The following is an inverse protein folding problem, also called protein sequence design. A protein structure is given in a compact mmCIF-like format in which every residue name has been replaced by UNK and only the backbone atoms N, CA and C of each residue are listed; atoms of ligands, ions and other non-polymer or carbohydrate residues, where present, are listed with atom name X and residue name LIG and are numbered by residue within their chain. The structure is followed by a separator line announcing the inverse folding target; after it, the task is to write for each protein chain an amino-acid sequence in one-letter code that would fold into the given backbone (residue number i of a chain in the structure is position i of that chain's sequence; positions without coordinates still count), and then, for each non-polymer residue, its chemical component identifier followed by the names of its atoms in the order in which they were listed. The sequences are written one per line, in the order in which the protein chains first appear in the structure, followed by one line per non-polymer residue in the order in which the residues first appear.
data_IF_854998174467
#
_entry.id   IF_854998174467
#
_cell.length_a   1.000
_cell.length_b   1.000
_cell.length_c   1.000
_cell.angle_alpha   90.00
_cell.angle_beta   90.00
_cell.angle_gamma   90.00
#
_symmetry.space_group_name_H-M   'P 1'
#
loop_
_entity.id
_entity.type
_entity.pdbx_description
1 polymer ?
#
# COMPACT_ATOMS: atom_id res chain seq x y z
N UNK A 1 12.76 -12.91 -6.88
CA UNK A 1 13.37 -11.94 -7.19
C UNK A 1 14.77 -12.15 -8.01
N UNK A 2 14.62 -11.39 -9.67
CA UNK A 2 15.81 -11.77 -9.90
C UNK A 2 16.74 -10.40 -10.28
N UNK A 3 17.86 -10.89 -9.61
CA UNK A 3 18.69 -9.49 -9.90
C UNK A 3 18.93 -8.76 -11.10
N UNK A 4 18.76 -9.73 -12.45
CA UNK A 4 19.02 -9.28 -13.42
C UNK A 4 17.75 -8.38 -13.97
N UNK A 5 16.55 -8.25 -13.22
CA UNK A 5 15.22 -7.49 -14.07
C UNK A 5 15.32 -6.21 -12.39
N UNK A 6 15.92 -5.27 -13.66
CA UNK A 6 15.97 -3.71 -12.90
C UNK A 6 14.90 -3.69 -12.18
N UNK A 7 13.63 -3.76 -12.30
CA UNK A 7 12.28 -3.55 -12.36
C UNK A 7 12.40 -3.45 -11.01
N UNK A 8 12.31 -5.53 -10.10
CA UNK A 8 12.65 -5.65 -8.62
C UNK A 8 12.83 -4.49 -8.11
N UNK A 9 14.19 -4.40 -8.20
CA UNK A 9 15.25 -3.08 -7.60
C UNK A 9 14.18 -1.82 -7.12
N UNK A 10 13.63 -1.40 -8.42
CA UNK A 10 12.95 -0.70 -8.33
C UNK A 10 11.76 -0.40 -7.52
N UNK A 11 11.32 -1.57 -7.38
CA UNK A 11 9.76 -2.07 -6.52
C UNK A 11 10.41 -2.04 -5.46
N UNK A 12 11.34 -2.69 -4.62
CA UNK A 12 11.89 -2.74 -3.33
C UNK A 12 12.40 -1.24 -3.13
N UNK A 13 12.93 -0.35 -3.71
CA UNK A 13 13.12 1.30 -3.32
C UNK A 13 11.97 1.99 -3.34
N UNK A 14 10.88 1.88 -4.14
CA UNK A 14 9.71 2.50 -3.85
C UNK A 14 9.07 1.95 -2.90
N UNK A 15 9.00 0.76 -2.73
CA UNK A 15 8.63 0.77 -0.90
C UNK A 15 9.55 1.49 0.13
N UNK A 16 10.53 1.02 -0.08
CA UNK A 16 11.46 1.60 0.99
C UNK A 16 11.63 3.20 1.42
N UNK A 17 11.46 3.95 0.13
CA UNK A 17 11.02 5.09 0.00
C UNK A 17 9.93 5.86 0.76
N UNK A 18 8.26 4.96 0.45
CA UNK A 18 7.90 5.15 0.85
C UNK A 18 6.91 5.22 2.26
N UNK A 19 7.43 4.17 2.62
CA UNK A 19 7.68 3.73 4.15
C UNK A 19 8.55 5.07 4.98
N UNK A 20 9.65 5.07 4.85
CA UNK A 20 10.66 5.48 5.21
C UNK A 20 10.57 7.46 5.35
N UNK A 21 9.96 7.63 4.02
CA UNK A 21 10.50 9.16 3.32
C UNK A 21 11.70 9.32 3.16
N UNK A 22 12.47 8.53 3.20
CA UNK A 22 13.79 8.22 2.46
C UNK A 22 14.22 9.03 1.28
N UNK A 23 15.21 10.03 0.84
CA UNK A 23 15.02 10.44 -0.01
C UNK A 23 15.59 9.65 -1.16
N UNK A 24 17.20 8.95 -0.54
CA UNK A 24 18.07 8.48 -1.32
C UNK A 24 17.52 6.99 -1.42
N UNK A 25 18.38 6.34 -2.01
CA UNK A 25 17.79 4.78 -3.05
C UNK A 25 18.70 3.88 -1.75
N UNK A 26 18.69 3.26 -1.64
CA UNK A 26 19.10 1.56 -0.71
C UNK A 26 19.79 0.99 -1.85
N UNK A 27 21.11 -0.16 -1.37
CA UNK A 27 21.62 -0.98 -2.04
C UNK A 27 20.30 -2.51 -1.95
N UNK A 28 20.53 -3.21 -2.97
CA UNK A 28 19.96 -4.68 -3.04
C UNK A 28 19.74 -5.24 -1.96
N UNK A 29 20.81 -5.31 -1.03
CA UNK A 29 21.06 -5.93 -0.13
C UNK A 29 22.02 -5.02 0.84
N UNK A 30 21.51 -5.52 2.65
CA UNK A 30 21.56 -4.41 3.91
C UNK A 30 20.77 -4.79 4.92
N UNK A 31 20.52 -4.14 6.24
CA UNK A 31 20.38 -4.15 7.27
C UNK A 31 18.92 -3.28 7.25
N UNK A 32 18.86 -2.37 6.26
CA UNK A 32 17.86 -1.68 6.23
C UNK A 32 16.64 -2.10 6.03
N UNK A 33 16.39 -3.36 5.46
CA UNK A 33 15.60 -3.96 5.22
C UNK A 33 15.08 -4.60 6.48
N UNK A 34 15.74 -5.00 7.48
CA UNK A 34 15.61 -5.57 9.19
C UNK A 34 14.66 -4.60 9.17
N UNK A 35 14.79 -3.11 9.16
CA UNK A 35 14.17 -1.93 9.57
C UNK A 35 12.56 -1.86 9.31
N UNK A 36 12.44 -2.63 7.78
CA UNK A 36 11.15 -3.10 7.33
C UNK A 36 10.41 -4.18 7.58
N UNK A 37 11.04 -5.04 8.29
CA UNK A 37 10.55 -5.48 9.03
C UNK A 37 10.45 -7.30 8.49
N UNK A 38 12.07 -7.46 7.33
CA UNK A 38 12.65 -8.46 6.58
C UNK A 38 13.26 -9.14 7.74
N UNK A 39 13.33 -11.00 7.50
CA UNK A 39 13.61 -11.44 8.22
C UNK A 39 15.64 -11.71 8.23
N UNK A 40 16.22 -10.85 6.92
CA UNK A 40 17.04 -10.18 7.44
C UNK A 40 17.98 -9.26 6.34
N UNK A 41 19.18 -9.27 5.51
CA UNK A 41 19.45 -8.13 4.88
C UNK A 41 19.00 -8.58 2.98
N UNK A 42 18.32 -9.81 3.01
CA UNK A 42 17.42 -10.08 1.36
C UNK A 42 16.10 -10.36 1.47
N UNK A 43 15.61 -9.10 1.09
CA UNK A 43 14.18 -9.58 1.05
C UNK A 43 13.58 -10.71 -0.17
N UNK A 44 14.51 -11.12 -0.43
CA UNK A 44 14.11 -12.23 -1.89
C UNK A 44 13.94 -13.43 -1.06
N UNK A 45 14.66 -13.73 0.60
CA UNK A 45 14.40 -14.79 1.10
C UNK A 45 12.96 -15.14 1.64
N UNK A 46 12.28 -13.87 2.13
CA UNK A 46 11.35 -14.18 2.64
C UNK A 46 10.09 -13.85 1.37
N UNK A 47 10.16 -13.46 0.51
CA UNK A 47 9.45 -13.38 -0.49
C UNK A 47 9.31 -14.51 -1.45
N UNK A 48 10.61 -15.57 -1.32
CA UNK A 48 10.22 -16.94 -2.11
C UNK A 48 8.79 -17.54 -2.28
N UNK A 49 8.35 -17.54 -0.75
CA UNK A 49 6.81 -18.14 -0.95
C UNK A 49 5.27 -17.59 -1.70
N UNK A 50 5.51 -16.23 -1.54
CA UNK A 50 4.68 -15.40 -2.31
C UNK A 50 4.72 -14.66 -3.73
N UNK A 51 6.52 -15.04 -3.76
CA UNK A 51 6.97 -14.39 -5.10
C UNK A 51 6.91 -13.02 -5.96
N UNK A 52 6.09 -12.52 -7.11
CA UNK A 52 5.95 -11.26 -7.02
C UNK A 52 5.19 -10.68 -6.24
N UNK A 53 3.71 -11.66 -6.88
CA UNK A 53 2.30 -11.27 -6.06
C UNK A 53 3.12 -10.21 -4.98
N UNK A 54 3.67 -10.90 -3.45
CA UNK A 54 3.62 -9.79 -2.00
C UNK A 54 4.21 -8.70 -2.44
N UNK A 55 5.55 -8.15 -3.68
CA UNK A 55 6.24 -7.33 -3.56
C UNK A 55 5.12 -6.85 -4.38
N UNK A 56 3.96 -7.07 -5.15
CA UNK A 56 3.48 -6.26 -5.79
C UNK A 56 1.84 -5.32 -4.58
N UNK A 57 2.13 -6.51 -3.63
CA UNK A 57 0.79 -6.29 -2.92
C UNK A 57 1.31 -4.97 -2.01
N UNK A 58 2.38 -5.28 -1.85
CA UNK A 58 3.40 -4.03 -1.01
C UNK A 58 3.27 -2.75 -1.55
N UNK A 59 3.68 -3.19 -2.93
CA UNK A 59 3.88 -1.60 -4.07
C UNK A 59 2.26 -0.74 -3.78
N UNK A 60 1.37 -2.04 -4.52
CA UNK A 60 0.44 -1.47 -4.40
C UNK A 60 -0.07 -0.20 -2.76
N UNK A 61 0.19 -1.12 -1.93
CA UNK A 61 -0.56 -0.64 -0.11
C UNK A 61 0.35 0.57 -0.15
N UNK A 62 1.65 0.84 -0.56
CA UNK A 62 2.54 2.22 -0.41
C UNK A 62 2.57 3.25 -1.42
N UNK A 63 1.81 2.80 -3.22
CA UNK A 63 1.57 3.43 -3.96
C UNK A 63 0.10 4.26 -4.34
N UNK A 64 -0.96 4.15 -3.50
CA UNK A 64 -2.49 3.91 -3.53
C UNK A 64 -1.98 5.02 -2.56
N UNK A 65 -3.07 6.48 -3.09
CA UNK A 65 -3.27 7.28 -2.15
C UNK A 65 -4.33 7.04 -1.00
N UNK A 66 -5.14 6.34 -1.21
CA UNK A 66 -5.96 6.07 0.16
C UNK A 66 -5.11 5.43 0.88
N UNK A 67 -4.77 3.96 0.57
CA UNK A 67 -3.58 3.54 1.80
C UNK A 67 -2.75 3.82 2.00
N UNK A 68 -1.81 4.40 1.43
CA UNK A 68 -0.46 4.95 2.00
C UNK A 68 -0.74 5.47 3.27
N UNK A 69 -1.51 6.49 3.76
CA UNK A 69 -2.04 6.90 4.98
C UNK A 69 -1.71 5.62 6.44
N UNK A 70 -2.53 4.42 6.07
CA UNK A 70 -2.62 3.23 6.69
C UNK A 70 -1.52 2.25 6.79
N UNK A 71 -0.31 2.45 5.33
CA UNK A 71 0.70 2.08 5.16
C UNK A 71 1.51 2.02 6.61
N UNK A 72 1.67 4.27 6.17
CA UNK A 72 2.79 4.68 7.36
C UNK A 72 2.01 4.30 8.72
N UNK A 73 1.04 4.38 9.36
CA UNK A 73 0.84 4.55 10.69
C UNK A 73 1.16 2.83 11.07
N UNK A 74 0.93 1.87 10.35
CA UNK A 74 1.02 0.59 10.56
C UNK A 74 2.87 0.04 10.42
N UNK A 75 3.39 0.89 9.59
CA UNK A 75 5.27 1.35 9.79
C UNK A 75 5.32 1.72 10.91
N UNK A 76 4.65 3.26 11.06
CA UNK A 76 5.26 3.83 12.15
C UNK A 76 5.22 3.10 14.23
N UNK A 77 4.25 1.79 13.61
CA UNK A 77 4.12 0.73 15.20
C UNK A 77 5.40 0.26 14.77
N UNK A 78 6.02 -0.38 13.99
CA UNK A 78 7.21 -1.06 13.04
C UNK A 78 8.81 -0.65 14.31
N UNK A 79 8.61 0.86 14.11
CA UNK A 79 9.29 1.26 14.60
C UNK A 79 9.54 1.95 16.38
N UNK A 80 8.77 2.02 16.82
CA UNK A 80 8.08 2.14 18.26
C UNK A 80 8.27 1.04 19.07
N UNK A 81 9.80 1.18 19.74
CA UNK A 81 10.17 0.33 20.87
C UNK A 81 9.13 0.86 22.01
N UNK A 82 8.06 0.18 22.57
CA UNK A 82 7.64 0.14 23.47
C UNK A 82 8.22 -0.07 24.45
N UNK A 83 8.28 0.44 25.81
CA UNK A 83 8.77 0.47 26.73
C UNK A 83 8.52 -0.94 27.76
N UNK A 84 7.75 -1.81 26.98
CA UNK A 84 6.73 -2.89 27.23
C UNK A 84 8.01 -3.79 27.20
N UNK A 85 8.42 -5.01 28.12
CA UNK A 85 9.31 -6.42 27.80
C UNK A 85 8.22 -7.35 27.39
N UNK A 86 8.76 -8.08 26.22
CA UNK A 86 9.16 -8.07 25.48
C UNK A 86 8.85 -7.18 24.20
N UNK A 87 9.52 -6.15 23.05
CA UNK A 87 9.62 -5.42 22.59
C UNK A 87 8.24 -5.47 21.64
N UNK A 88 7.04 -4.74 21.78
CA UNK A 88 5.82 -5.25 20.96
C UNK A 88 6.21 -4.83 19.32
N UNK A 89 7.28 -4.14 18.65
CA UNK A 89 8.11 -4.35 17.57
C UNK A 89 7.35 -4.97 16.40
N UNK A 90 5.56 -4.23 15.63
CA UNK A 90 5.30 -4.89 14.69
C UNK A 90 6.13 -5.10 13.56
N UNK A 91 6.30 -6.58 12.79
CA UNK A 91 7.22 -6.58 11.90
C UNK A 91 6.27 -6.56 10.51
N UNK A 92 6.71 -5.54 10.14
CA UNK A 92 5.82 -4.83 8.92
C UNK A 92 5.66 -6.32 8.04
N UNK A 93 7.09 -5.98 7.04
CA UNK A 93 7.08 -7.13 5.56
C UNK A 93 6.82 -8.30 6.22
N UNK A 94 7.66 -9.22 7.14
CA UNK A 94 6.77 -10.21 7.44
C UNK A 94 4.99 -10.78 7.18
N UNK A 95 4.69 -9.54 8.38
CA UNK A 95 2.99 -9.74 8.14
C UNK A 95 2.61 -9.72 7.03
N UNK A 96 3.41 -8.52 6.03
CA UNK A 96 2.69 -8.73 4.47
C UNK A 96 2.89 -9.56 3.74
N UNK A 97 3.75 -10.82 3.93
CA UNK A 97 4.14 -11.86 3.62
C UNK A 97 3.12 -12.83 3.70
N UNK A 98 2.77 -12.78 5.05
CA UNK A 98 1.63 -13.70 5.55
C UNK A 98 0.38 -13.24 4.99
N UNK A 99 -0.02 -12.05 4.82
CA UNK A 99 -1.39 -11.54 4.46
C UNK A 99 -1.62 -11.88 3.15
N UNK A 100 -0.17 -11.71 2.18
CA UNK A 100 -0.35 -12.35 0.90
C UNK A 100 -0.50 -13.85 0.53
N UNK A 101 -0.27 -14.32 1.82
CA UNK A 101 -0.20 -15.87 1.25
C UNK A 101 -1.45 -15.74 1.93
N UNK A 102 -2.23 -15.63 2.93
CA UNK A 102 -3.90 -15.79 3.21
C UNK A 102 -4.76 -15.58 2.18
N UNK A 103 -4.20 -14.33 1.38
CA UNK A 103 -5.31 -13.44 0.33
C UNK A 103 -5.04 -14.76 -0.59
N UNK A 104 -4.16 -15.36 -0.93
CA UNK A 104 -3.98 -16.15 -2.41
C UNK A 104 -4.64 -17.36 -2.11
N UNK A 105 -4.35 -18.10 -0.40
CA UNK A 105 -5.15 -18.99 -0.33
C UNK A 105 -6.41 -19.05 -0.26
N UNK A 106 -7.83 -17.77 0.25
CA UNK A 106 -8.50 -17.40 0.05
C UNK A 106 -9.25 -17.33 -1.57
N UNK A 107 -8.31 -17.36 -2.57
CA UNK A 107 -8.49 -17.00 -4.02
C UNK A 107 -8.80 -18.52 -4.44
N UNK A 108 -8.10 -19.29 -3.96
CA UNK A 108 -7.36 -20.68 -4.64
C UNK A 108 -8.73 -21.62 -3.85
N UNK A 109 -9.13 -21.16 -2.59
CA UNK A 109 -10.16 -21.90 -2.01
C UNK A 109 -11.74 -21.30 -2.33
N UNK A 110 -11.34 -20.22 -3.68
CA UNK A 110 -12.84 -19.72 -4.39
C UNK A 110 -13.96 -19.20 -3.37
N UNK A 111 -12.91 -18.96 -2.15
CA UNK A 111 -13.56 -17.83 -1.48
C UNK A 111 -14.01 -16.23 -1.71
N UNK A 112 -13.49 -16.34 -2.82
CA UNK A 112 -13.44 -14.58 -3.53
C UNK A 112 -14.35 -14.74 -4.82
N UNK A 113 -14.44 -15.48 -5.25
CA UNK A 113 -15.33 -16.18 -6.52
C UNK A 113 -16.77 -14.82 -6.65
N UNK A 114 -17.06 -15.04 -5.65
CA UNK A 114 -18.69 -14.08 -5.83
C UNK A 114 -17.69 -12.81 -5.81
N UNK A 115 -17.00 -12.25 -5.38
CA UNK A 115 -16.84 -10.78 -5.17
C UNK A 115 -16.03 -10.10 -5.99
N UNK A 116 -15.29 -10.92 -6.64
CA UNK A 116 -14.56 -10.90 -8.14
C UNK A 116 -15.41 -10.88 -9.37
N UNK A 117 -16.64 -11.78 -9.61
CA UNK A 117 -16.78 -11.66 -10.48
C UNK A 117 -18.11 -10.26 -10.23
N UNK A 118 -18.92 -10.09 -9.12
CA UNK A 118 -19.54 -8.66 -9.16
C UNK A 118 -18.31 -7.53 -9.42
N UNK A 119 -17.45 -7.71 -9.18
CA UNK A 119 -16.95 -6.21 -9.28
C UNK A 119 -16.27 -6.62 -10.41
N UNK A 120 -16.08 -7.98 -11.32
CA UNK A 120 -15.30 -8.07 -12.77
C UNK A 120 -13.85 -7.68 -12.62
N UNK A 121 -13.19 -7.98 -11.26
CA UNK A 121 -11.51 -7.45 -11.10
C UNK A 121 -11.14 -8.29 -10.07
N UNK A 122 -10.16 -9.29 -10.49
CA UNK A 122 -9.86 -10.01 -9.46
C UNK A 122 -8.43 -9.51 -8.45
N UNK A 123 -7.23 -8.37 -9.12
CA UNK A 123 -6.59 -7.88 -8.85
C UNK A 123 -7.06 -7.17 -7.66
N UNK A 124 -8.24 -6.05 -7.98
CA UNK A 124 -8.55 -5.10 -7.11
C UNK A 124 -8.91 -5.99 -6.01
N UNK A 125 -9.68 -6.65 -6.07
CA UNK A 125 -10.30 -7.37 -4.94
C UNK A 125 -9.10 -8.47 -4.07
N UNK A 126 -8.48 -8.85 -4.77
CA UNK A 126 -6.51 -9.14 -4.02
C UNK A 126 -6.48 -8.22 -3.29
N UNK A 127 -5.92 -6.94 -4.01
CA UNK A 127 -5.57 -5.88 -3.02
C UNK A 127 -6.31 -5.18 -2.13
N UNK A 128 -7.65 -5.10 -2.28
CA UNK A 128 -8.31 -4.61 -0.87
C UNK A 128 -8.39 -5.57 0.25
N UNK A 129 -8.68 -6.88 -0.11
CA UNK A 129 -8.51 -7.54 0.84
C UNK A 129 -7.15 -8.10 2.01
N UNK A 130 -6.09 -7.86 0.84
CA UNK A 130 -4.65 -7.33 1.07
C UNK A 130 -4.51 -6.13 2.25
N UNK A 131 -5.12 -5.22 2.01
CA UNK A 131 -4.89 -4.08 3.15
C UNK A 131 -6.57 -3.80 3.91
N UNK A 132 -7.26 -4.57 3.97
CA UNK A 132 -8.34 -4.67 5.11
C UNK A 132 -7.64 -6.15 6.04
N UNK A 133 -6.94 -7.17 5.41
CA UNK A 133 -6.46 -7.70 6.09
C UNK A 133 -5.33 -7.12 7.43
N UNK A 134 -4.85 -6.29 6.45
CA UNK A 134 -3.70 -5.28 7.19
C UNK A 134 -3.87 -4.60 8.43
N UNK A 135 -5.68 -3.73 8.09
CA UNK A 135 -6.18 -2.47 8.35
C UNK A 135 -6.95 -3.32 9.80
N UNK A 136 -7.24 -4.94 9.77
CA UNK A 136 -7.60 -5.86 11.03
C UNK A 136 -6.06 -6.33 11.89
N UNK A 137 -5.26 -7.02 11.05
CA UNK A 137 -4.00 -7.35 11.70
C UNK A 137 -3.95 -5.90 12.62
N UNK A 138 -3.58 -4.65 12.11
CA UNK A 138 -3.15 -3.38 13.14
C UNK A 138 -4.03 -2.97 14.08
N UNK A 139 -5.43 -2.76 13.59
CA UNK A 139 -6.04 -2.85 14.86
C UNK A 139 -6.46 -3.68 15.95
N UNK A 140 -6.31 -4.49 15.37
CA UNK A 140 -6.26 -5.96 16.77
C UNK A 140 -4.66 -5.76 17.45
N UNK A 141 -3.55 -5.59 17.08
CA UNK A 141 -2.52 -5.48 17.16
C UNK A 141 -2.02 -4.36 18.37
N UNK A 142 -2.85 -3.23 17.80
CA UNK A 142 -2.62 -1.51 18.66
C UNK A 142 -3.55 -2.17 19.63
N UNK A 143 -4.87 -2.30 19.70
CA UNK A 143 -5.82 -1.91 20.23
C UNK A 143 -5.69 -3.42 21.43
N UNK A 144 -4.91 -4.59 21.57
CA UNK A 144 -5.34 -5.13 22.34
C UNK A 144 -3.85 -5.73 22.87
N UNK A 145 -2.39 -4.46 22.73
CA UNK A 145 -1.17 -4.61 22.32
C UNK A 145 -0.43 -5.84 22.30
N UNK A 146 -0.82 -6.08 20.71
CA UNK A 146 -0.09 -7.72 21.12
C UNK A 146 1.55 -7.19 20.07
N UNK A 147 1.92 -8.28 20.71
CA UNK A 147 3.53 -8.74 20.73
C UNK A 147 3.71 -9.44 19.73
N UNK A 148 5.23 -9.83 19.01
CA UNK A 148 5.64 -10.42 17.76
C UNK A 148 5.30 -12.08 18.93
N UNK A 149 5.23 -12.24 19.79
CA UNK A 149 4.57 -13.35 20.31
C UNK A 149 3.39 -14.23 20.01
N UNK A 150 2.47 -13.47 19.53
CA UNK A 150 1.00 -13.59 19.15
C UNK A 150 0.82 -13.36 17.77
N UNK A 151 2.00 -13.27 16.76
CA UNK A 151 1.62 -13.37 15.64
C UNK A 151 1.00 -14.72 14.44
N UNK A 152 1.38 -15.69 15.84
CA UNK A 152 0.60 -16.98 14.62
C UNK A 152 -0.71 -17.12 15.46
N UNK A 153 -1.45 -17.27 16.41
CA UNK A 153 -2.42 -16.60 16.29
C UNK A 153 -3.41 -15.70 15.81
N UNK A 154 -3.12 -14.71 15.85
CA UNK A 154 -3.41 -13.49 14.93
C UNK A 154 -3.19 -13.96 13.63
N UNK A 155 -2.50 -14.50 12.84
CA UNK A 155 -2.47 -14.64 11.77
C UNK A 155 -3.48 -15.67 11.05
N UNK A 156 -3.72 -17.09 12.02
CA UNK A 156 -4.87 -17.73 11.85
C UNK A 156 -6.18 -17.52 12.03
N UNK A 157 -6.54 -16.30 12.95
CA UNK A 157 -7.76 -15.75 13.09
C UNK A 157 -8.11 -14.81 11.96
N UNK A 158 -7.07 -14.44 11.40
CA UNK A 158 -6.76 -13.27 10.37
C UNK A 158 -7.22 -14.16 9.25
N UNK A 159 -6.57 -15.26 9.02
CA UNK A 159 -6.96 -16.52 7.78
C UNK A 159 -8.20 -17.06 7.89
N UNK A 160 -8.80 -17.79 8.83
CA UNK A 160 -10.27 -17.75 9.02
C UNK A 160 -11.01 -16.83 8.43
N UNK A 161 -10.69 -15.43 9.30
CA UNK A 161 -11.94 -14.24 8.59
C UNK A 161 -11.64 -13.87 6.94
N UNK A 162 -10.71 -14.11 6.60
CA UNK A 162 -10.51 -13.37 5.31
C UNK A 162 -11.07 -14.73 4.60
N UNK A 163 -10.96 -16.02 4.88
CA UNK A 163 -11.76 -17.11 4.18
C UNK A 163 -13.16 -17.35 4.55
N UNK A 164 -13.66 -17.04 5.93
CA UNK A 164 -15.00 -17.12 6.34
C UNK A 164 -16.02 -15.72 5.72
N UNK A 165 -15.27 -15.11 6.28
CA UNK A 165 -16.05 -13.32 5.87
C UNK A 165 -15.12 -12.53 5.59
N UNK A 166 -14.79 -12.84 4.03
CA UNK A 166 -14.42 -11.46 3.16
C UNK A 166 -15.13 -10.48 3.13
N UNK A 167 -16.03 -10.59 2.51
CA UNK A 167 -17.25 -9.27 2.92
C UNK A 167 -16.89 -8.17 3.93
N UNK A 168 -16.81 -9.21 4.95
CA UNK A 168 -16.39 -7.90 6.43
C UNK A 168 -15.69 -7.32 6.20
N UNK A 169 -14.56 -8.00 6.16
CA UNK A 169 -13.26 -7.38 6.13
C UNK A 169 -12.72 -6.14 4.96
N UNK A 170 -13.47 -6.40 3.92
CA UNK A 170 -13.99 -5.49 2.68
C UNK A 170 -14.38 -4.01 3.41
N UNK A 171 -15.73 -4.38 3.53
CA UNK A 171 -16.67 -3.28 4.48
C UNK A 171 -15.77 -2.69 5.24
N UNK A 172 -15.12 -3.48 6.22
CA UNK A 172 -14.11 -2.11 7.33
C UNK A 172 -13.16 -1.78 6.90
N UNK A 173 -12.68 -1.95 5.55
CA UNK A 173 -11.91 -1.08 4.70
C UNK A 173 -12.36 -0.06 4.19
N UNK A 174 -13.50 0.07 3.11
CA UNK A 174 -14.33 0.73 3.11
C UNK A 174 -15.28 2.29 3.80
N UNK A 175 -15.43 1.46 5.10
CA UNK A 175 -15.68 2.60 5.88
C UNK A 175 -14.37 3.25 6.68
N UNK A 176 -13.04 2.83 6.80
CA UNK A 176 -11.74 3.30 7.12
C UNK A 176 -11.59 4.52 6.08
N UNK A 177 -11.70 4.01 4.65
CA UNK A 177 -11.25 4.49 3.64
C UNK A 177 -12.33 6.44 3.80
N UNK A 178 -13.65 6.08 3.50
CA UNK A 178 -14.95 6.71 3.48
C UNK A 178 -14.29 8.28 5.33
N UNK A 179 -14.22 7.23 5.96
CA UNK A 179 -13.32 8.53 7.28
C UNK A 179 -12.24 9.08 7.04
N UNK A 180 -11.24 8.89 6.61
CA UNK A 180 -9.80 9.40 6.53
C UNK A 180 -10.06 10.49 5.62
N UNK A 181 -10.94 9.69 3.87
CA UNK A 181 -11.07 11.10 2.59
C UNK A 181 -11.89 12.20 3.79
N UNK A 182 -12.97 11.63 4.57
CA UNK A 182 -13.95 12.97 5.48
C UNK A 182 -12.86 13.97 6.00
N UNK A 183 -11.91 13.30 6.97
CA UNK A 183 -10.94 13.68 7.70
C UNK A 183 -10.09 14.76 6.52
N UNK A 184 -9.75 14.36 5.33
CA UNK A 184 -8.63 15.35 5.02
C UNK A 184 -9.48 16.42 4.43
N UNK A 185 -11.13 16.12 4.01
CA UNK A 185 -11.45 17.31 2.94
C UNK A 185 -11.92 18.33 4.17
N UNK A 186 -12.10 18.30 6.04
CA UNK A 186 -12.53 18.96 6.63
C UNK A 186 -11.23 19.44 6.94
N UNK A 187 -9.97 19.31 6.44
CA UNK A 187 -8.63 20.12 6.79
C UNK A 187 -8.41 20.79 5.53
N UNK A 188 -8.75 20.87 4.91
CA UNK A 188 -8.44 21.65 3.63
C UNK A 188 -9.28 23.40 3.81
N UNK A 189 -8.73 24.36 3.80
CA UNK A 189 -9.41 25.65 4.04
C UNK A 189 -9.97 25.72 2.30
N UNK A 190 -11.23 26.28 2.52
CA UNK A 190 -12.36 26.34 1.71
C UNK A 190 -11.72 27.33 0.13
N UNK A 191 -11.68 26.60 -0.54
CA UNK A 191 -10.96 27.43 -2.02
C UNK A 191 -11.46 29.11 -1.77
N UNK A 192 -10.12 30.06 -2.09
CA UNK A 192 -10.99 30.82 -2.28
C UNK A 192 -11.63 31.73 -3.09
N UNK A 193 -12.90 31.98 -2.87
CA UNK A 193 -14.16 32.79 -3.30
C UNK A 193 -13.48 33.67 -3.82
N UNK A 194 -12.71 33.56 -4.80
CA UNK A 194 -11.76 35.20 -5.68
C UNK A 194 -12.32 35.26 -7.37
N UNK A 195 -13.59 36.38 -7.17
CA UNK A 195 -13.30 36.93 -8.63
C UNK A 195 -12.13 37.61 -9.20
N UNK A 196 -11.17 36.69 -10.03
CA UNK A 196 -9.58 36.99 -10.78
C UNK A 196 -9.40 36.64 -11.65
N UNK A 197 -9.93 37.46 -12.76
CA UNK A 197 -9.36 37.23 -14.40
C UNK A 197 -8.18 35.50 -14.21
N UNK A 198 -8.96 35.37 -15.23
CA UNK A 198 -7.75 33.81 -16.15
C UNK A 198 -6.63 34.36 -17.11
N UNK A 199 -5.70 34.10 -15.46
CA UNK A 199 -4.70 34.00 -16.50
C UNK A 199 -3.92 32.60 -17.36
N UNK A 200 -4.91 32.70 -18.48
CA UNK A 200 -4.07 31.22 -19.46
C UNK A 200 -2.67 31.29 -19.28
N UNK A 201 -3.25 29.90 -18.94
CA UNK A 201 -1.35 29.37 -18.93
C UNK A 201 -1.44 28.63 -20.11
N UNK A 202 -0.88 28.76 -21.41
CA UNK A 202 -1.08 27.96 -22.60
C UNK A 202 0.23 27.14 -22.19
N UNK A 203 -0.38 25.36 -22.39
CA UNK A 203 0.67 24.82 -22.50
C UNK A 203 1.95 24.75 -23.55
N UNK A 204 3.17 24.22 -23.31
CA UNK A 204 4.23 24.35 -24.07
C UNK A 204 3.88 23.37 -25.55
N UNK A 205 2.93 22.71 -25.58
CA UNK A 205 2.77 21.60 -26.54
C UNK A 205 1.64 22.08 -27.89
N UNK A 206 0.95 23.68 -27.84
CA UNK A 206 0.55 23.68 -28.64
C UNK A 206 1.13 25.31 -29.53
N UNK A 207 1.76 24.62 -30.41
CA UNK A 207 2.56 25.59 -31.43
C UNK A 207 1.46 25.37 -32.83
N UNK A 208 0.36 25.74 -33.39
CA UNK A 208 -0.45 26.14 -34.33
C UNK A 208 0.87 26.68 -35.22
N UNK A 209 0.83 26.11 -36.65
CA UNK A 209 1.33 26.07 -37.30
C UNK A 209 0.20 27.11 -38.47
N UNK A 210 0.88 28.68 -38.73
CA UNK A 210 0.03 29.34 -40.02
C UNK A 210 0.99 29.55 -40.68
N UNK A 211 -0.84 29.03 -41.74
CA UNK A 211 -0.34 29.51 -43.21
C UNK A 211 0.14 30.63 -43.58
N UNK A 212 0.68 31.09 -43.96
CA UNK A 212 1.05 32.19 -44.89
C UNK A 212 0.59 32.56 -45.88
N UNK A 213 -0.32 33.46 -46.49
CA UNK A 213 -0.79 34.12 -47.43
C UNK A 213 -1.40 35.34 -47.19
N UNK A 214 -1.25 36.40 -47.67
CA UNK A 214 -1.33 37.43 -47.52
C UNK A 214 -1.48 38.29 -48.44
N UNK A 215 -1.67 38.44 -49.92
CA UNK A 215 -1.94 39.24 -50.69
C UNK A 215 -2.30 41.15 -50.35
N UNK A 216 -1.79 41.91 -50.89
CA UNK A 216 -2.58 43.31 -51.44
C UNK A 216 -1.39 44.15 -51.81
N UNK A 217 -1.17 44.90 -52.80
CA UNK A 217 -1.76 45.64 -53.05
C UNK A 217 -1.69 46.83 -51.92
N UNK A 218 -0.69 47.92 -52.70
CA UNK A 218 -0.08 49.55 -52.73
C UNK A 218 0.92 49.12 -54.34
#
# INVERSE_FOLDING_TARGET
LDDNERVHMRILQTIYKKLTRSRLGCPRYGAHWEELGFQGADPGTDLRGTGMLGLMQMLFFVMDSQMLPLAREIFRLSQHETQARPPANFPFSVMSVNITRIVLQALREERLSRECNRRRQVVAVLNDLYAAAFLRLYRVWKGQRKTVVDSDSLLKELELSAKKKPKQLLKSLEAYVSQSSAAHALRQPPAPSGSGEEIDFMGVCDLQVELEGDARLI
#
